data_IF_706173954828
#
_entry.id   IF_706173954828
#
_cell.length_a   1.000
_cell.length_b   1.000
_cell.length_c   1.000
_cell.angle_alpha   90.00
_cell.angle_beta   90.00
_cell.angle_gamma   90.00
#
_symmetry.space_group_name_H-M   'P 1'
#
loop_
_entity.id
_entity.type
_entity.pdbx_description
1 polymer ?
#
# COMPACT_ATOMS: atom_id res chain seq x y z
N UNK A 1 4.13 -10.21 18.87
CA UNK A 1 3.75 -9.13 17.96
C UNK A 1 4.49 -8.12 18.26
N UNK A 2 4.89 -7.78 19.49
CA UNK A 2 6.05 -6.76 19.62
C UNK A 2 7.54 -7.14 18.67
N UNK A 3 8.55 -7.67 18.48
CA UNK A 3 9.45 -8.26 17.47
C UNK A 3 9.01 -7.45 16.02
N UNK A 4 7.45 -6.90 15.46
CA UNK A 4 7.40 -6.46 14.22
C UNK A 4 7.55 -5.07 14.27
N UNK A 5 7.37 -4.63 15.81
CA UNK A 5 7.20 -2.79 15.99
C UNK A 5 9.14 -2.38 16.09
N UNK A 6 9.53 -3.02 16.13
CA UNK A 6 10.73 -2.85 16.85
C UNK A 6 11.81 -2.47 15.42
N UNK A 7 11.64 -3.74 14.37
CA UNK A 7 12.53 -3.83 12.96
C UNK A 7 11.74 -2.79 11.92
N UNK A 8 12.48 -2.27 11.16
CA UNK A 8 11.77 -1.35 10.27
C UNK A 8 11.17 -2.79 8.89
N UNK A 9 11.92 -3.71 8.54
CA UNK A 9 11.23 -4.53 8.46
C UNK A 9 9.86 -5.46 8.40
N UNK A 10 9.83 -5.06 9.77
CA UNK A 10 8.69 -5.38 10.22
C UNK A 10 7.70 -4.41 10.21
N UNK A 11 7.54 -3.12 10.09
CA UNK A 11 6.98 -1.83 10.02
C UNK A 11 7.17 -1.85 8.75
N UNK A 12 7.64 -1.99 7.77
CA UNK A 12 7.42 -2.09 6.21
C UNK A 12 6.38 -3.14 5.46
N UNK A 13 6.21 -4.45 6.01
CA UNK A 13 5.37 -5.61 6.36
C UNK A 13 3.50 -4.84 6.74
N UNK A 14 3.91 -4.33 8.07
CA UNK A 14 2.03 -3.80 8.42
C UNK A 14 2.25 -2.76 7.62
N UNK A 15 2.75 -1.43 7.02
CA UNK A 15 2.67 -0.50 5.99
C UNK A 15 2.02 -1.08 4.61
N UNK A 16 2.98 -2.29 4.13
CA UNK A 16 2.77 -3.01 2.79
C UNK A 16 0.79 -3.58 3.05
N UNK A 17 0.50 -3.88 3.99
CA UNK A 17 -0.22 -5.06 4.20
C UNK A 17 -1.71 -4.05 4.58
N UNK A 18 -1.30 -2.79 5.24
CA UNK A 18 -2.68 -1.76 5.36
C UNK A 18 -2.43 -0.87 3.46
N UNK A 19 -1.29 -0.68 2.90
CA UNK A 19 -1.65 -0.33 1.87
C UNK A 19 -2.34 -1.31 0.18
N UNK A 20 -2.07 -2.64 1.08
CA UNK A 20 -2.76 -3.53 0.18
C UNK A 20 -4.42 -3.69 0.60
N UNK A 21 -4.32 -3.94 1.80
CA UNK A 21 -6.10 -3.65 2.08
C UNK A 21 -6.63 -2.22 1.39
N UNK A 22 -5.48 -1.68 2.03
CA UNK A 22 -6.64 -0.15 1.40
C UNK A 22 -7.25 -0.07 -0.21
N UNK A 23 -5.97 -0.95 -0.63
CA UNK A 23 -6.23 -1.04 -2.49
C UNK A 23 -7.29 -2.13 -2.82
N UNK A 24 -7.73 -2.73 -1.83
CA UNK A 24 -8.34 -3.93 -2.26
C UNK A 24 -10.03 -3.13 -1.50
N UNK A 25 -10.10 -2.52 -0.68
CA UNK A 25 -11.46 -1.79 -0.08
C UNK A 25 -11.39 -0.68 -1.03
N UNK A 26 -10.70 0.40 -2.03
CA UNK A 26 -10.48 0.66 -3.43
C UNK A 26 -11.28 0.49 -4.40
N UNK A 27 -10.68 -0.44 -4.88
CA UNK A 27 -10.91 -1.84 -6.09
C UNK A 27 -12.60 -1.96 -5.74
N UNK A 28 -12.47 -2.90 -4.85
CA UNK A 28 -13.65 -3.45 -4.50
C UNK A 28 -15.31 -3.16 -3.85
N UNK A 29 -14.66 -1.99 -3.50
CA UNK A 29 -16.36 -0.82 -2.45
C UNK A 29 -16.04 0.59 -3.63
N UNK A 30 -15.04 1.46 -3.30
CA UNK A 30 -15.25 2.55 -4.39
C UNK A 30 -15.72 2.10 -5.68
N UNK A 31 -14.87 1.56 -6.29
CA UNK A 31 -15.44 1.46 -7.49
C UNK A 31 -16.82 1.21 -7.79
N UNK A 32 -17.01 -0.17 -7.53
CA UNK A 32 -18.86 -0.62 -7.64
C UNK A 32 -19.07 0.91 -7.19
N UNK A 33 -19.19 1.46 -5.87
CA UNK A 33 -19.97 2.46 -5.96
C UNK A 33 -20.47 3.76 -6.25
N UNK A 34 -18.77 3.86 -7.10
CA UNK A 34 -18.88 4.67 -8.42
C UNK A 34 -19.72 4.34 -9.46
N UNK A 35 -19.13 3.42 -10.22
CA UNK A 35 -20.01 2.99 -11.30
C UNK A 35 -21.39 2.60 -11.18
N UNK A 36 -21.60 1.41 -10.03
CA UNK A 36 -22.74 0.99 -10.09
C UNK A 36 -23.85 1.80 -9.28
N UNK A 37 -23.75 2.77 -8.74
CA UNK A 37 -24.46 3.69 -7.64
C UNK A 37 -24.43 5.15 -8.07
N UNK A 38 -23.52 5.63 -8.86
CA UNK A 38 -23.29 6.67 -9.39
C UNK A 38 -22.90 7.94 -8.17
N UNK A 39 -22.48 7.35 -7.24
CA UNK A 39 -21.92 7.85 -5.91
C UNK A 39 -20.84 7.66 -6.15
N UNK A 40 -19.80 8.77 -6.46
CA UNK A 40 -18.12 8.84 -5.75
C UNK A 40 -17.79 9.36 -4.73
N UNK A 41 -18.79 9.79 -3.62
CA UNK A 41 -18.43 10.12 -2.39
C UNK A 41 -17.37 8.71 -1.40
N UNK A 42 -17.35 7.47 -2.28
CA UNK A 42 -16.89 6.62 -1.27
C UNK A 42 -15.23 7.30 -1.86
N UNK A 43 -14.71 6.75 -3.37
CA UNK A 43 -13.97 6.51 -3.87
C UNK A 43 -13.22 8.23 -3.48
N UNK A 44 -14.20 9.88 -2.89
CA UNK A 44 -13.27 11.02 -2.74
C UNK A 44 -13.25 11.10 -1.66
N UNK A 45 -13.14 9.92 -0.50
CA UNK A 45 -12.82 9.77 0.86
C UNK A 45 -11.56 8.46 0.81
N UNK A 46 -11.78 7.76 0.58
CA UNK A 46 -10.82 6.49 0.32
C UNK A 46 -10.25 6.62 -0.67
N UNK A 47 -10.02 7.21 -2.19
CA UNK A 47 -8.75 8.22 -2.85
C UNK A 47 -7.40 8.24 -2.31
N UNK A 48 -7.73 9.49 -1.57
CA UNK A 48 -6.91 10.49 -1.19
C UNK A 48 -6.22 9.24 0.86
N UNK A 49 -7.04 8.67 1.03
CA UNK A 49 -6.43 7.92 2.22
C UNK A 49 -5.54 6.63 2.14
N UNK A 50 -6.23 6.12 0.83
CA UNK A 50 -4.83 4.82 0.05
C UNK A 50 -3.79 5.32 -0.63
N UNK A 51 -3.96 6.87 -1.31
CA UNK A 51 -2.81 7.58 -1.64
C UNK A 51 -1.93 8.12 -0.98
N UNK A 52 -2.08 8.38 0.55
CA UNK A 52 -1.52 8.67 1.52
C UNK A 52 -0.45 7.58 2.55
N UNK A 53 -1.36 6.30 2.00
CA UNK A 53 -0.44 5.16 2.98
C UNK A 53 0.18 4.56 1.86
N UNK A 54 -0.08 4.62 0.25
CA UNK A 54 1.12 4.37 -0.59
C UNK A 54 2.10 5.00 -0.89
N UNK A 55 1.85 6.69 -0.34
CA UNK A 55 3.10 7.58 -0.05
C UNK A 55 4.19 6.53 1.53
N UNK A 56 3.30 6.66 2.33
CA UNK A 56 3.90 6.06 3.39
C UNK A 56 4.93 4.89 3.15
N UNK A 57 3.89 3.59 2.33
CA UNK A 57 4.69 2.18 2.13
C UNK A 57 5.90 2.67 1.05
N UNK A 58 5.64 3.62 0.16
CA UNK A 58 6.56 3.51 -0.93
C UNK A 58 8.47 4.47 0.19
N UNK A 59 8.28 5.56 1.27
CA UNK A 59 8.67 5.89 1.66
C UNK A 59 9.90 5.15 2.95
N UNK A 60 8.82 3.88 2.99
CA UNK A 60 9.31 3.02 3.78
C UNK A 60 9.86 1.71 3.21
N UNK A 61 9.47 1.47 1.63
CA UNK A 61 10.37 0.44 1.20
C UNK A 61 11.51 1.07 0.96
N UNK A 62 12.05 2.63 0.59
CA UNK A 62 13.01 2.85 0.32
C UNK A 62 14.13 2.77 1.21
N UNK A 63 13.38 3.74 2.44
CA UNK A 63 14.42 3.11 3.73
C UNK A 63 14.86 1.75 4.05
N UNK A 64 13.99 1.20 4.39
CA UNK A 64 14.38 -0.70 3.85
C UNK A 64 15.33 -0.83 3.06
N UNK A 65 15.26 -0.48 2.03
CA UNK A 65 16.04 -0.80 0.49
C UNK A 65 17.56 -0.46 0.84
N UNK A 66 17.59 1.24 0.74
CA UNK A 66 18.66 1.38 1.49
C UNK A 66 19.56 0.88 2.89
N UNK A 67 19.20 0.76 3.93
CA UNK A 67 19.45 -0.04 5.00
C UNK A 67 20.00 -1.31 4.43
N UNK A 68 19.00 -2.31 4.20
CA UNK A 68 19.31 -3.57 3.47
C UNK A 68 20.03 -4.10 2.50
N UNK A 69 20.55 -2.92 1.57
CA UNK A 69 21.08 -2.66 -0.03
C UNK A 69 20.75 -3.39 -0.67
N UNK A 70 19.24 -3.66 -0.94
CA UNK A 70 18.60 -3.86 -1.85
C UNK A 70 19.25 -3.62 -3.17
N UNK A 71 18.88 -4.60 -4.21
CA UNK A 71 19.03 -4.37 -5.19
C UNK A 71 17.84 -3.51 -6.29
N UNK A 72 18.19 -2.89 -7.25
CA UNK A 72 17.38 -1.81 -7.57
C UNK A 72 16.04 -2.63 -8.28
N UNK A 73 16.17 -3.95 -8.52
CA UNK A 73 15.32 -4.76 -8.95
C UNK A 73 14.09 -5.51 -7.55
N UNK A 74 14.75 -5.67 -6.71
CA UNK A 74 14.22 -5.90 -5.62
C UNK A 74 13.09 -4.88 -5.25
N UNK A 75 13.94 -3.54 -5.40
CA UNK A 75 12.90 -2.85 -4.42
C UNK A 75 11.39 -2.15 -5.49
N UNK A 76 11.89 -2.36 -7.05
CA UNK A 76 11.23 -2.07 -8.05
C UNK A 76 10.32 -3.41 -8.43
N UNK A 77 10.19 -4.71 -8.15
CA UNK A 77 9.42 -5.42 -7.55
C UNK A 77 8.15 -5.47 -6.40
N UNK A 78 8.96 -5.27 -5.85
CA UNK A 78 7.98 -4.82 -4.14
C UNK A 78 7.28 -3.68 -4.52
N UNK A 79 7.62 -2.59 -5.24
CA UNK A 79 7.10 -1.44 -5.56
C UNK A 79 6.04 -1.79 -6.93
N UNK A 80 6.27 -2.96 -7.85
CA UNK A 80 5.27 -2.99 -8.33
C UNK A 80 4.13 -4.15 -8.08
N UNK A 81 4.03 -5.00 -7.02
CA UNK A 81 3.51 -5.85 -6.38
C UNK A 81 2.57 -4.70 -5.75
N UNK A 82 2.37 -3.60 -4.80
CA UNK A 82 1.63 -2.98 -4.51
C UNK A 82 0.56 -2.66 -5.65
N UNK A 83 0.71 -2.66 -6.76
CA UNK A 83 -0.15 -1.92 -7.92
C UNK A 83 -0.97 -2.94 -8.25
N UNK A 84 -0.71 -4.68 -7.78
CA UNK A 84 -1.58 -5.58 -8.61
C UNK A 84 -2.15 -6.05 -6.84
N UNK A 85 -3.72 -6.75 -7.24
CA UNK A 85 -4.39 -6.71 -5.66
C UNK A 85 -3.52 -8.89 -6.05
N UNK A 86 -3.43 -9.09 -5.01
CA UNK A 86 -2.60 -10.32 -4.33
C UNK A 86 -1.43 -10.40 -4.70
N UNK A 87 -0.68 -9.29 -5.19
CA UNK A 87 0.53 -9.30 -5.63
C UNK A 87 2.07 -10.31 -4.94
#
# INVERSE_FOLDING_TARGET
>A
MQALLKSKVGRLRIAGFLEGVSLLVLVFIGMPMKYYFDNPGVVKVLGPIHGALFLLFVFSVISVAVEQKWKFKTTFLVLLSSFIPFG
#
